data_IF_379572286125
#
_entry.id   IF_379572286125
#
_cell.length_a   1.000
_cell.length_b   1.000
_cell.length_c   1.000
_cell.angle_alpha   90.00
_cell.angle_beta   90.00
_cell.angle_gamma   90.00
#
_symmetry.space_group_name_H-M   'P 1'
#
loop_
_entity.id
_entity.type
_entity.pdbx_description
1 polymer ?
#
# COMPACT_ATOMS: atom_id res chain seq x y z
N UNK A 1 -30.64 -10.58 -10.21
CA UNK A 1 -30.14 -10.13 -8.77
C UNK A 1 -29.15 -10.95 -8.47
N UNK A 2 -27.67 -10.62 -8.41
CA UNK A 2 -26.37 -11.00 -7.79
C UNK A 2 -26.70 -11.64 -6.14
N UNK A 3 -26.58 -12.47 -5.92
CA UNK A 3 -26.40 -12.45 -4.45
C UNK A 3 -24.88 -12.80 -4.04
N UNK A 4 -25.10 -11.55 -2.97
CA UNK A 4 -23.66 -11.07 -2.60
C UNK A 4 -23.14 -12.85 -2.11
N UNK A 5 -21.63 -12.93 -1.93
CA UNK A 5 -21.20 -13.93 -1.90
C UNK A 5 -19.93 -13.77 -0.88
N UNK A 6 -19.38 -14.72 0.02
CA UNK A 6 -18.33 -14.33 0.87
C UNK A 6 -16.88 -14.89 -0.21
N UNK A 7 -16.37 -14.04 0.01
CA UNK A 7 -14.79 -13.75 -0.92
C UNK A 7 -14.22 -14.15 0.44
N UNK A 8 -13.11 -14.60 0.17
CA UNK A 8 -11.77 -15.15 0.95
C UNK A 8 -10.23 -15.31 0.17
N UNK A 9 -9.38 -14.20 1.30
CA UNK A 9 -7.99 -14.61 0.67
C UNK A 9 -7.07 -14.87 1.57
N UNK A 10 -6.13 -15.46 1.65
CA UNK A 10 -4.94 -16.22 2.66
C UNK A 10 -3.96 -15.24 2.21
N UNK A 11 -3.48 -13.73 3.33
CA UNK A 11 -2.04 -13.24 3.02
C UNK A 11 -1.15 -13.57 4.04
N UNK A 12 -0.12 -14.16 3.30
CA UNK A 12 1.21 -13.98 4.12
C UNK A 12 2.04 -12.73 4.02
N UNK A 13 2.53 -12.14 5.00
CA UNK A 13 3.33 -11.17 5.26
C UNK A 13 4.63 -11.55 5.64
N UNK A 14 5.85 -11.22 4.82
CA UNK A 14 7.18 -11.61 4.68
C UNK A 14 8.52 -10.38 4.36
N UNK A 15 9.39 -10.49 5.14
CA UNK A 15 10.65 -9.99 4.35
C UNK A 15 11.22 -10.88 3.30
N UNK A 16 11.63 -10.24 2.55
CA UNK A 16 11.83 -11.24 0.97
C UNK A 16 12.99 -10.15 0.19
N UNK A 17 14.10 -11.02 0.37
CA UNK A 17 15.06 -10.43 -1.02
C UNK A 17 14.39 -9.52 -2.50
N UNK A 18 14.46 -8.79 -2.71
CA UNK A 18 13.97 -7.69 -3.68
C UNK A 18 14.91 -7.29 -4.38
N UNK A 19 15.26 -7.08 -6.03
CA UNK A 19 15.76 -6.58 -6.68
C UNK A 19 14.92 -5.81 -7.56
N UNK A 20 14.73 -4.46 -7.20
CA UNK A 20 14.03 -3.16 -7.78
C UNK A 20 14.84 -2.08 -8.73
N UNK A 21 16.32 -2.08 -8.10
CA UNK A 21 17.13 -0.91 -9.00
C UNK A 21 18.07 -1.72 -9.52
N UNK A 22 18.06 -2.79 -9.55
CA UNK A 22 19.44 -3.74 -10.01
C UNK A 22 20.56 -4.03 -8.79
N UNK A 23 20.43 -3.53 -7.30
CA UNK A 23 20.29 -3.92 -6.56
C UNK A 23 19.99 -4.84 -6.05
N UNK A 24 20.40 -5.92 -4.63
CA UNK A 24 20.17 -6.42 -3.96
C UNK A 24 19.73 -5.87 -3.09
N UNK A 25 18.16 -6.10 -2.25
CA UNK A 25 17.42 -5.10 -1.03
C UNK A 25 16.95 -6.17 -0.34
N UNK A 26 16.59 -5.84 0.82
CA UNK A 26 15.38 -6.42 1.60
C UNK A 26 14.05 -5.63 1.29
N UNK A 27 12.83 -6.12 1.34
CA UNK A 27 11.55 -5.76 1.64
C UNK A 27 10.24 -6.37 1.72
N UNK A 28 9.73 -5.87 2.24
CA UNK A 28 8.27 -6.35 2.62
C UNK A 28 7.48 -6.96 1.81
N UNK A 29 6.93 -8.41 1.43
CA UNK A 29 6.18 -8.69 0.31
C UNK A 29 4.80 -9.14 0.99
N UNK A 30 3.84 -9.20 0.59
CA UNK A 30 2.83 -10.31 0.81
C UNK A 30 2.56 -11.59 -0.37
N UNK A 31 2.23 -13.06 0.20
CA UNK A 31 2.59 -13.74 -0.61
C UNK A 31 3.56 -13.76 -1.60
N UNK A 32 4.79 -12.98 -0.96
CA UNK A 32 6.03 -13.02 -2.02
C UNK A 32 6.37 -12.53 -3.04
N UNK A 33 5.59 -11.17 -3.10
CA UNK A 33 4.98 -10.16 -4.41
C UNK A 33 5.21 -8.88 -3.73
N UNK A 34 5.87 -7.87 -4.48
CA UNK A 34 5.33 -6.51 -4.45
C UNK A 34 5.70 -6.02 -5.60
N UNK A 35 4.01 -5.25 -6.11
CA UNK A 35 3.31 -5.13 -5.15
C UNK A 35 2.67 -6.53 -4.77
N UNK A 36 1.52 -6.60 -3.54
CA UNK A 36 0.96 -7.69 -3.21
C UNK A 36 0.26 -8.14 -4.48
N UNK A 37 -0.53 -9.22 -4.05
CA UNK A 37 -1.63 -9.59 -5.07
C UNK A 37 -2.72 -9.11 -5.26
N UNK A 38 -3.70 -8.69 -5.84
CA UNK A 38 -4.91 -7.91 -5.98
C UNK A 38 -5.75 -8.94 -5.65
N UNK A 39 -6.60 -7.65 -5.15
CA UNK A 39 -8.07 -8.26 -4.24
C UNK A 39 -9.05 -7.69 -5.08
N UNK A 40 -9.68 -8.72 -5.65
CA UNK A 40 -10.87 -8.48 -6.22
C UNK A 40 -12.41 -8.63 -5.68
N UNK A 41 -12.97 -7.88 -5.35
CA UNK A 41 -14.49 -8.05 -4.77
C UNK A 41 -15.37 -7.73 -5.30
N UNK A 42 -16.88 -7.36 -5.26
CA UNK A 42 -18.33 -7.10 -5.60
C UNK A 42 -18.62 -6.15 -4.50
N UNK A 43 -19.31 -4.91 -4.85
CA UNK A 43 -19.74 -4.34 -4.24
C UNK A 43 -21.29 -5.35 -3.58
N UNK A 44 -21.24 -5.14 -2.43
CA UNK A 44 -22.35 -6.30 -1.46
C UNK A 44 -21.49 -7.53 -1.20
N UNK A 45 -20.22 -7.53 -1.21
CA UNK A 45 -19.54 -8.86 -0.66
C UNK A 45 -19.35 -8.94 0.83
N UNK A 46 -19.26 -9.85 1.11
CA UNK A 46 -18.99 -10.36 2.43
C UNK A 46 -17.23 -10.73 2.28
N UNK A 47 -16.51 -10.21 2.93
CA UNK A 47 -15.20 -9.95 2.80
C UNK A 47 -14.87 -11.20 4.21
N UNK A 48 -13.55 -12.26 3.68
CA UNK A 48 -12.76 -12.64 4.75
C UNK A 48 -11.51 -12.95 4.41
N UNK A 49 -10.40 -11.88 5.00
CA UNK A 49 -9.06 -12.37 5.04
C UNK A 49 -8.42 -12.54 5.76
N UNK A 50 -7.45 -13.74 6.07
CA UNK A 50 -6.81 -14.13 6.94
C UNK A 50 -5.53 -13.49 6.68
N UNK A 51 -4.94 -12.11 7.52
CA UNK A 51 -3.65 -12.09 6.96
C UNK A 51 -2.08 -13.01 8.64
N UNK A 52 -1.51 -13.43 8.07
CA UNK A 52 -0.46 -14.11 8.73
C UNK A 52 0.78 -13.49 8.60
N UNK A 53 1.29 -12.78 9.73
CA UNK A 53 2.52 -12.18 10.00
C UNK A 53 3.75 -12.78 10.82
N UNK A 54 4.66 -13.03 9.38
CA UNK A 54 6.04 -13.18 9.18
C UNK A 54 7.05 -12.69 9.22
N UNK A 55 6.74 -11.55 9.94
CA UNK A 55 7.56 -10.76 10.19
C UNK A 55 8.32 -10.53 11.83
N UNK A 56 9.30 -10.00 12.20
CA UNK A 56 9.50 -9.51 13.36
C UNK A 56 9.11 -8.49 14.41
N UNK A 57 8.20 -7.91 13.73
CA UNK A 57 7.65 -7.02 14.18
C UNK A 57 5.85 -6.89 14.18
N UNK A 58 5.07 -5.83 15.19
CA UNK A 58 3.41 -5.76 15.28
C UNK A 58 3.50 -5.51 13.64
N UNK A 59 2.36 -6.12 13.00
CA UNK A 59 1.82 -5.27 11.51
C UNK A 59 0.67 -5.19 11.55
N UNK A 60 -0.17 -4.90 10.48
CA UNK A 60 -1.92 -4.54 10.21
C UNK A 60 -1.77 -4.11 9.07
N UNK A 61 -2.64 -4.48 8.33
CA UNK A 61 -3.35 -3.78 6.59
C UNK A 61 -4.37 -3.27 7.20
N UNK A 62 -4.37 -1.78 6.70
CA UNK A 62 -5.30 -0.87 6.69
C UNK A 62 -5.79 -0.71 4.96
N UNK A 63 -7.03 -1.01 4.78
CA UNK A 63 -8.10 -0.72 3.49
C UNK A 63 -7.98 0.66 3.35
N UNK A 64 -7.26 1.12 2.59
CA UNK A 64 -7.57 2.25 2.43
C UNK A 64 -8.74 2.95 1.03
N UNK A 65 -9.65 3.56 2.12
CA UNK A 65 -11.14 4.62 1.19
C UNK A 65 -11.75 3.51 1.26
N UNK A 66 -11.49 2.13 1.72
CA UNK A 66 -13.12 1.47 2.28
C UNK A 66 -13.68 1.90 3.57
N UNK A 67 -15.27 1.92 3.63
CA UNK A 67 -15.70 2.30 4.96
C UNK A 67 -16.01 0.55 5.88
N UNK A 68 -15.20 0.46 6.46
CA UNK A 68 -15.22 -0.93 7.36
C UNK A 68 -15.40 -0.56 8.97
N UNK A 69 -15.71 -1.45 9.45
CA UNK A 69 -15.74 -1.44 11.06
C UNK A 69 -14.44 -0.47 11.72
N UNK A 70 -14.70 -0.21 12.54
CA UNK A 70 -13.46 0.63 13.50
C UNK A 70 -12.46 -0.52 13.90
N UNK A 71 -12.52 -1.61 14.06
CA UNK A 71 -12.13 -2.59 14.64
C UNK A 71 -11.19 -3.64 13.75
N UNK A 72 -11.63 -3.66 12.10
CA UNK A 72 -11.42 -4.02 11.02
C UNK A 72 -10.50 -2.61 9.97
N UNK A 73 -10.29 -1.88 10.72
CA UNK A 73 -9.60 -0.73 10.03
C UNK A 73 -8.09 -1.06 9.77
N UNK A 74 -7.83 -1.89 10.75
CA UNK A 74 -6.00 -2.37 10.32
C UNK A 74 -5.08 -1.06 11.14
N UNK A 75 -5.42 -0.55 11.56
CA UNK A 75 -4.39 0.40 12.53
C UNK A 75 -4.05 0.11 13.65
N UNK A 76 -2.92 -0.66 13.77
CA UNK A 76 -2.08 -0.96 14.95
C UNK A 76 -1.85 0.47 16.17
N UNK A 77 -2.66 -0.19 17.44
CA UNK A 77 -2.51 0.63 18.75
C UNK A 77 -3.06 1.88 18.43
N UNK A 78 -4.09 1.85 17.37
CA UNK A 78 -5.57 2.70 17.43
C UNK A 78 -6.73 2.23 17.02
N UNK A 79 -6.90 1.29 16.07
CA UNK A 79 -8.02 0.62 15.88
C UNK A 79 -8.60 -0.66 16.16
N UNK A 80 -6.75 -1.63 16.46
CA UNK A 80 -6.83 -2.86 17.48
C UNK A 80 -5.45 -2.32 17.63
N UNK A 81 -4.96 -4.38 18.30
CA UNK A 81 -3.77 -4.69 18.85
C UNK A 81 -2.39 -4.97 17.70
N UNK A 82 -3.25 -5.09 16.77
CA UNK A 82 -2.35 -5.63 15.42
C UNK A 82 -1.83 -6.63 15.64
N UNK A 83 -1.02 -7.43 14.80
CA UNK A 83 -0.74 -8.88 14.25
C UNK A 83 0.38 -9.18 14.65
N UNK A 84 1.03 -9.68 15.98
CA UNK A 84 2.00 -10.36 16.58
C UNK A 84 2.46 -10.95 15.75
N UNK A 85 4.34 -10.88 15.35
CA UNK A 85 5.17 -12.30 14.80
C UNK A 85 4.45 -13.32 15.12
N UNK A 86 4.22 -13.87 13.92
CA UNK A 86 3.50 -15.32 13.92
C UNK A 86 2.32 -15.93 13.99
N UNK A 87 1.34 -14.78 14.08
CA UNK A 87 0.22 -14.37 14.38
C UNK A 87 -0.70 -14.24 12.97
N UNK A 88 -1.95 -15.41 13.27
CA UNK A 88 -2.79 -14.62 11.71
C UNK A 88 -4.16 -13.85 12.41
N UNK A 89 -4.40 -12.75 12.14
CA UNK A 89 -6.25 -11.87 11.99
C UNK A 89 -6.93 -12.35 10.81
N UNK A 90 -7.53 -12.52 11.30
CA UNK A 90 -8.95 -13.09 10.03
C UNK A 90 -9.94 -11.26 10.00
N UNK A 91 -9.67 -10.25 9.14
CA UNK A 91 -10.19 -8.94 9.01
C UNK A 91 -11.79 -9.83 8.49
N UNK A 92 -12.78 -9.21 8.48
CA UNK A 92 -14.19 -9.71 8.55
C UNK A 92 -15.04 -8.46 8.53
N UNK A 93 -15.54 -8.06 7.16
CA UNK A 93 -16.28 -6.60 7.00
C UNK A 93 -17.08 -6.71 5.26
N UNK A 94 -18.33 -6.47 5.22
CA UNK A 94 -18.99 -6.38 4.49
C UNK A 94 -18.61 -5.05 3.21
N UNK A 95 -18.26 -5.34 2.12
CA UNK A 95 -18.69 -4.29 1.32
C UNK A 95 -19.84 -3.22 0.42
N UNK A 96 -19.74 -1.90 0.79
CA UNK A 96 -20.61 -0.90 0.26
C UNK A 96 -20.27 0.19 -0.15
N UNK A 97 -19.05 -0.15 -0.86
CA UNK A 97 -18.73 0.54 -1.88
C UNK A 97 -17.85 0.08 -3.03
N UNK A 98 -18.12 0.28 -4.49
CA UNK A 98 -17.48 -0.07 -5.44
C UNK A 98 -16.09 1.41 -6.03
N UNK A 99 -15.34 0.83 -6.46
CA UNK A 99 -14.23 1.46 -7.02
C UNK A 99 -12.56 1.01 -7.30
N UNK A 100 -11.79 1.71 -7.00
CA UNK A 100 -10.33 1.38 -6.84
C UNK A 100 -9.55 1.69 -5.91
N UNK A 101 -9.50 0.65 -5.12
CA UNK A 101 -8.52 1.41 -4.05
C UNK A 101 -7.31 0.45 -3.96
N UNK A 102 -6.79 0.63 -2.95
CA UNK A 102 -5.47 0.06 -2.21
C UNK A 102 -5.52 -0.42 -1.08
N UNK A 103 -4.52 -1.35 -0.33
CA UNK A 103 -4.23 -2.09 0.85
C UNK A 103 -2.81 -2.41 1.06
N UNK A 104 -2.56 -1.87 2.11
CA UNK A 104 -0.83 -1.22 3.12
C UNK A 104 -0.53 -1.58 4.17
N UNK A 105 0.88 -1.75 4.91
CA UNK A 105 0.81 -1.85 6.27
C UNK A 105 0.70 0.03 7.00
N UNK A 106 -0.01 -0.39 8.23
CA UNK A 106 -0.45 1.17 8.97
C UNK A 106 0.44 0.68 10.22
N UNK A 107 1.77 0.01 10.08
CA UNK A 107 2.85 0.11 11.00
C UNK A 107 3.88 0.43 10.57
N UNK A 108 4.31 1.16 11.36
CA UNK A 108 5.84 1.66 11.53
C UNK A 108 6.12 2.54 9.65
N UNK A 109 7.42 1.87 9.49
CA UNK A 109 8.14 1.71 8.37
C UNK A 109 7.94 1.16 7.13
N UNK A 110 6.68 -0.22 6.84
CA UNK A 110 6.32 -1.00 7.10
C UNK A 110 5.90 -0.80 5.15
N UNK A 111 5.12 0.01 5.04
CA UNK A 111 4.96 0.38 3.77
C UNK A 111 5.99 1.15 2.72
N UNK A 112 6.53 1.53 2.95
CA UNK A 112 7.68 2.33 2.72
C UNK A 112 9.36 1.27 2.10
N UNK A 113 8.84 -0.03 2.93
CA UNK A 113 9.37 -1.19 2.53
C UNK A 113 8.61 -2.03 1.50
N UNK A 114 7.92 -1.88 0.66
CA UNK A 114 7.13 -2.75 -0.22
C UNK A 114 5.50 -3.18 0.39
N UNK A 115 5.52 -2.97 1.26
CA UNK A 115 4.18 -3.49 1.97
C UNK A 115 2.61 -2.37 1.72
N UNK A 116 2.79 -3.03 0.02
CA UNK A 116 0.94 -1.96 -0.57
C UNK A 116 0.59 -2.86 -1.76
N UNK A 117 -0.56 -3.13 -1.80
CA UNK A 117 -0.97 -3.60 -3.24
C UNK A 117 -2.44 -3.08 -3.15
N UNK A 118 -2.90 -2.90 -4.65
CA UNK A 118 -3.70 -2.78 -5.20
C UNK A 118 -5.23 -3.86 -4.63
N UNK A 119 -6.52 -3.20 -4.61
CA UNK A 119 -7.66 -3.55 -4.33
C UNK A 119 -8.75 -3.22 -5.37
N UNK A 120 -9.57 -3.94 -5.66
CA UNK A 120 -10.85 -3.07 -6.84
C UNK A 120 -11.71 -4.01 -6.09
N UNK A 121 -13.12 -3.16 -6.19
CA UNK A 121 -14.31 -3.22 -6.01
C UNK A 121 -15.18 -3.12 -7.00
N UNK A 122 -15.59 -4.09 -7.62
CA UNK A 122 -16.65 -4.14 -9.03
C UNK A 122 -18.31 -3.72 -8.59
N UNK A 123 -18.47 -2.80 -9.33
CA UNK A 123 -19.86 -2.41 -8.61
C UNK A 123 -21.22 -3.03 -9.01
N UNK A 124 -22.02 -2.83 -8.00
CA UNK A 124 -23.26 -4.07 -7.97
C UNK A 124 -24.03 -3.92 -9.43
N UNK A 125 -23.96 -2.82 -10.06
CA UNK A 125 -24.45 -2.57 -11.71
C UNK A 125 -23.48 -2.27 -12.49
N UNK A 126 -23.70 -3.29 -13.54
CA UNK A 126 -22.73 -2.84 -14.86
C UNK A 126 -22.40 -1.17 -14.85
N UNK A 127 -21.60 -1.09 -15.34
CA UNK A 127 -20.51 0.34 -15.90
C UNK A 127 -21.35 1.08 -17.25
N UNK A 128 -22.25 2.00 -16.97
CA UNK A 128 -22.67 2.73 -18.19
C UNK A 128 -21.57 2.69 -19.54
N UNK A 129 -20.65 2.53 -19.25
CA UNK A 129 -19.54 2.80 -20.61
C UNK A 129 -19.33 1.26 -20.83
N UNK A 130 -18.88 0.75 -22.31
CA UNK A 130 -17.66 -0.15 -22.86
C UNK A 130 -16.87 -0.16 -22.60
N UNK A 131 -15.85 -1.19 -22.37
CA UNK A 131 -14.52 -0.99 -22.91
C UNK A 131 -13.75 -2.23 -23.04
N UNK A 132 -12.44 -2.56 -23.99
CA UNK A 132 -12.14 -3.64 -24.44
C UNK A 132 -11.10 -4.36 -23.68
N UNK A 133 -10.38 -3.27 -22.56
CA UNK A 133 -9.11 -3.46 -21.63
C UNK A 133 -9.11 -3.13 -20.49
N UNK A 134 -9.16 -3.82 -19.66
CA UNK A 134 -9.06 -3.40 -17.83
C UNK A 134 -7.18 -3.58 -17.07
N UNK A 135 -6.39 -2.12 -16.82
CA UNK A 135 -5.33 -2.79 -16.75
C UNK A 135 -5.33 -2.41 -15.20
N UNK A 136 -4.58 -2.50 -13.75
CA UNK A 136 -4.49 -2.15 -12.44
C UNK A 136 -2.88 -1.48 -13.00
N UNK A 137 -2.63 0.11 -12.98
CA UNK A 137 -1.47 0.40 -12.26
C UNK A 137 -1.11 0.69 -10.97
N UNK A 138 -0.73 0.09 -10.83
CA UNK A 138 0.54 0.62 -9.59
C UNK A 138 1.67 1.40 -9.51
N UNK A 139 1.63 2.76 -8.89
CA UNK A 139 2.49 3.61 -8.74
C UNK A 139 3.08 3.75 -7.55
N UNK A 140 4.33 3.50 -7.63
CA UNK A 140 5.46 3.26 -5.73
C UNK A 140 6.59 4.03 -6.15
N UNK A 141 7.02 4.20 -5.15
CA UNK A 141 8.63 4.27 -4.84
C UNK A 141 9.28 3.37 -4.05
N UNK A 142 10.57 3.18 -4.69
CA UNK A 142 11.54 2.84 -3.80
C UNK A 142 12.90 3.20 -4.07
N UNK A 143 13.33 3.11 -2.98
CA UNK A 143 14.84 4.01 -2.33
C UNK A 143 15.77 2.74 -1.95
N UNK A 144 16.43 2.05 -2.34
CA UNK A 144 17.64 1.06 -1.68
C UNK A 144 18.24 1.32 -0.77
N UNK A 145 18.30 2.64 0.25
CA UNK A 145 17.95 2.88 1.45
C UNK A 145 17.23 2.55 2.63
N UNK A 146 17.33 2.05 3.44
CA UNK A 146 16.53 1.49 4.70
C UNK A 146 15.69 2.34 4.99
N UNK A 147 14.21 2.65 5.15
CA UNK A 147 13.49 3.02 5.13
C UNK A 147 13.60 4.01 6.53
N UNK A 148 14.18 3.47 7.63
CA UNK A 148 14.53 4.29 8.88
C UNK A 148 15.69 5.64 8.39
N UNK A 149 16.59 4.96 7.83
CA UNK A 149 17.81 5.73 7.27
C UNK A 149 17.14 6.95 6.48
N UNK A 150 16.06 6.93 5.91
CA UNK A 150 15.80 7.84 5.09
C UNK A 150 14.50 8.50 5.64
N UNK A 151 13.52 8.27 6.78
CA UNK A 151 13.42 9.12 7.38
C UNK A 151 14.42 10.01 8.42
N UNK A 152 15.71 9.41 9.23
CA UNK A 152 16.38 9.85 9.73
C UNK A 152 16.75 11.01 9.01
N UNK A 153 17.36 10.93 7.80
CA UNK A 153 18.26 12.40 6.90
C UNK A 153 17.18 13.30 6.47
N UNK A 154 15.38 12.72 6.44
CA UNK A 154 14.43 13.58 5.93
C UNK A 154 14.00 14.83 7.84
N UNK A 155 14.14 13.79 8.98
CA UNK A 155 14.32 15.00 9.87
C UNK A 155 15.40 15.53 10.32
N UNK A 156 16.55 15.33 9.65
CA UNK A 156 17.85 16.50 9.47
C UNK A 156 17.50 17.77 8.76
N UNK A 157 16.65 17.28 7.53
CA UNK A 157 17.31 18.56 6.79
C UNK A 157 15.27 18.44 5.91
N UNK A 158 15.00 19.47 5.47
CA UNK A 158 13.87 19.43 4.53
C UNK A 158 14.32 19.15 3.43
N UNK A 159 13.29 18.61 2.42
CA UNK A 159 14.37 18.54 1.09
C UNK A 159 16.02 17.57 1.02
N UNK A 160 15.99 16.71 2.43
CA UNK A 160 17.27 16.14 2.37
C UNK A 160 17.65 15.17 0.44
N UNK A 161 16.87 15.01 0.09
CA UNK A 161 16.64 13.98 -1.35
C UNK A 161 16.18 14.40 -2.36
N UNK A 162 16.18 16.24 -2.00
CA UNK A 162 15.60 16.95 -3.47
C UNK A 162 16.98 17.05 -4.03
N UNK A 163 18.17 16.27 -5.09
CA UNK A 163 19.18 16.98 -5.32
C UNK A 163 19.06 17.90 -6.70
N UNK A 164 17.68 18.17 -6.84
CA UNK A 164 17.52 19.05 -7.94
C UNK A 164 17.15 20.42 -7.81
N UNK A 165 16.73 20.95 -6.27
CA UNK A 165 16.59 22.03 -5.91
C UNK A 165 17.50 23.05 -6.33
N UNK A 166 17.18 24.50 -7.11
CA UNK A 166 17.17 25.25 -7.41
C UNK A 166 17.71 26.02 -6.11
N UNK A 167 19.10 26.47 -6.21
CA UNK A 167 19.49 27.35 -4.72
C UNK A 167 19.15 29.39 -5.24
N UNK A 168 18.65 30.02 -4.57
CA UNK A 168 18.56 31.33 -5.14
C UNK A 168 19.93 31.95 -5.48
N UNK A 169 21.22 32.15 -5.39
CA UNK A 169 21.58 32.27 -6.30
C UNK A 169 21.37 31.78 -8.14
N UNK A 170 21.37 30.08 -8.14
CA UNK A 170 21.09 29.75 -9.44
C UNK A 170 19.90 29.93 -10.34
N UNK A 171 19.02 30.35 -9.65
CA UNK A 171 17.19 30.83 -9.91
C UNK A 171 17.97 32.48 -10.44
N UNK A 172 18.49 33.28 -9.68
CA UNK A 172 18.75 34.77 -10.24
C UNK A 172 19.41 34.29 -11.58
N UNK A 173 20.33 33.65 -11.44
CA UNK A 173 21.30 33.37 -12.82
C UNK A 173 20.25 32.96 -13.81
N UNK A 174 19.71 31.95 -13.83
CA UNK A 174 18.70 31.42 -14.47
C UNK A 174 17.77 33.10 -15.07
N UNK A 175 17.00 33.63 -14.10
CA UNK A 175 16.39 34.83 -14.68
C UNK A 175 17.09 35.84 -15.43
N UNK A 176 18.54 35.34 -15.36
CA UNK A 176 19.09 37.02 -16.53
C UNK A 176 19.42 35.82 -17.71
N UNK A 177 19.54 34.71 -17.49
CA UNK A 177 19.98 34.01 -19.08
C UNK A 177 18.33 33.56 -19.89
N UNK A 178 17.44 33.76 -19.23
CA UNK A 178 16.16 33.84 -20.06
C UNK A 178 16.58 34.02 -21.38
N UNK A 179 15.74 33.70 -22.41
CA UNK A 179 15.80 34.63 -23.44
C UNK A 179 14.07 35.51 -23.40
N UNK A 180 14.04 36.77 -24.30
CA UNK A 180 13.16 37.62 -23.65
C UNK A 180 12.08 37.01 -24.89
#
# INVERSE_FOLDING_TARGET
RNTPVSREYDLSVAETPLNITGKPAQGITINGTMPGPVLRFREGDEVVIRVTNNLREVTGIHWHGLLVPNDQDGVPGVTYPGIRPGETFTYRFKLRQSGTYWYHSHAALQEAAGYFAPLIVEPARPDPFQYDRDYIVVISEWIDTPPQQVLANLKKQDGYYNYRRVTTPQFFAQLRSAPD
#
